data_IF_921186867817
#
_entry.id   IF_921186867817
#
_cell.length_a   1.000
_cell.length_b   1.000
_cell.length_c   1.000
_cell.angle_alpha   90.00
_cell.angle_beta   90.00
_cell.angle_gamma   90.00
#
_symmetry.space_group_name_H-M   'P 1'
#
loop_
_entity.id
_entity.type
_entity.pdbx_description
1 polymer ?
#
# COMPACT_ATOMS: atom_id res chain seq x y z
N UNK A 1 10.73 6.54 -14.56
CA UNK A 1 10.48 5.67 -15.04
C UNK A 1 10.28 3.75 -14.03
N UNK A 2 8.82 3.60 -13.39
CA UNK A 2 9.18 2.61 -13.09
C UNK A 2 9.97 1.61 -13.81
N UNK A 3 10.96 0.60 -13.30
CA UNK A 3 11.47 -0.76 -14.21
C UNK A 3 10.23 -1.78 -14.50
N UNK A 4 10.83 -2.03 -15.73
CA UNK A 4 9.78 -3.05 -16.80
C UNK A 4 9.72 -3.67 -15.68
N UNK A 5 10.44 -4.46 -14.63
CA UNK A 5 9.90 -5.53 -13.73
C UNK A 5 8.94 -5.04 -12.89
N UNK A 6 8.99 -4.06 -12.33
CA UNK A 6 8.04 -3.85 -11.30
C UNK A 6 6.31 -3.46 -12.11
N UNK A 7 6.58 -3.11 -13.49
CA UNK A 7 5.63 -3.03 -14.52
C UNK A 7 5.01 -4.50 -14.39
N UNK A 8 5.97 -5.72 -14.67
CA UNK A 8 5.02 -7.28 -14.98
C UNK A 8 4.74 -7.25 -13.65
N UNK A 9 5.40 -7.53 -12.61
CA UNK A 9 5.11 -7.78 -10.92
C UNK A 9 3.29 -7.45 -10.95
N UNK A 10 3.13 -5.94 -11.40
CA UNK A 10 2.29 -5.11 -10.80
C UNK A 10 1.37 -5.89 -11.91
N UNK A 11 1.48 -6.46 -12.98
CA UNK A 11 0.29 -6.50 -14.50
C UNK A 11 0.02 -7.91 -13.54
N UNK A 12 0.78 -9.26 -13.30
CA UNK A 12 0.55 -10.28 -12.16
C UNK A 12 -0.40 -9.69 -11.41
N UNK A 13 -0.19 -9.48 -10.45
CA UNK A 13 -1.14 -8.50 -9.38
C UNK A 13 -2.16 -8.92 -9.69
N UNK A 14 -2.26 -7.87 -10.42
CA UNK A 14 -4.01 -6.86 -11.01
C UNK A 14 -4.45 -8.52 -11.88
N UNK A 15 -4.07 -8.98 -12.80
CA UNK A 15 -4.45 -10.48 -12.78
C UNK A 15 -4.89 -11.30 -11.68
N UNK A 16 -4.26 -11.38 -10.69
CA UNK A 16 -4.41 -12.50 -9.99
C UNK A 16 -5.59 -12.19 -9.36
N UNK A 17 -5.85 -10.64 -8.81
CA UNK A 17 -6.63 -10.23 -7.97
C UNK A 17 -8.26 -10.29 -9.18
N UNK A 18 -7.98 -9.95 -10.14
CA UNK A 18 -9.36 -10.26 -11.50
C UNK A 18 -9.87 -11.18 -11.51
N UNK A 19 -8.50 -12.41 -11.26
CA UNK A 19 -9.28 -13.55 -11.08
C UNK A 19 -9.49 -14.22 -10.31
N UNK A 20 -9.72 -13.66 -8.49
CA UNK A 20 -9.96 -13.92 -7.12
C UNK A 20 -11.79 -13.00 -7.90
N UNK A 21 -11.53 -11.98 -8.06
CA UNK A 21 -13.03 -11.68 -8.21
C UNK A 21 -13.73 -12.48 -9.28
N UNK A 22 -13.51 -12.64 -10.36
CA UNK A 22 -14.29 -13.83 -11.66
C UNK A 22 -14.51 -14.72 -10.41
N UNK A 23 -13.49 -15.44 -9.33
CA UNK A 23 -14.03 -16.88 -8.88
C UNK A 23 -14.27 -16.85 -7.68
N UNK A 24 -15.88 -16.01 -6.99
CA UNK A 24 -16.39 -15.90 -6.23
C UNK A 24 -16.96 -17.03 -5.71
N UNK A 25 -16.66 -18.21 -5.98
CA UNK A 25 -17.13 -19.86 -5.56
C UNK A 25 -16.34 -19.89 -4.56
N UNK A 26 -14.62 -19.35 -4.45
CA UNK A 26 -13.88 -19.85 -3.06
C UNK A 26 -14.07 -19.00 -2.37
N UNK A 27 -14.14 -19.80 -1.44
CA UNK A 27 -14.35 -19.13 -0.03
C UNK A 27 -12.95 -18.63 0.42
N UNK A 28 -12.73 -17.46 1.33
CA UNK A 28 -11.35 -17.32 1.75
C UNK A 28 -10.61 -18.11 2.75
N UNK A 29 -11.69 -19.58 3.12
CA UNK A 29 -11.39 -19.89 4.22
C UNK A 29 -10.99 -21.37 3.24
N UNK A 30 -11.14 -21.68 2.36
CA UNK A 30 -10.37 -22.97 1.82
C UNK A 30 -8.88 -22.49 1.18
N UNK A 31 -8.91 -21.01 0.82
CA UNK A 31 -7.65 -19.86 0.53
C UNK A 31 -6.87 -20.20 1.73
N UNK A 32 -7.40 -19.85 2.58
CA UNK A 32 -6.51 -20.22 4.27
C UNK A 32 -6.16 -21.84 4.50
N UNK A 33 -6.98 -23.08 4.37
CA UNK A 33 -6.72 -23.98 4.79
C UNK A 33 -5.67 -24.42 3.82
N UNK A 34 -5.74 -24.14 2.03
CA UNK A 34 -4.75 -24.57 1.41
C UNK A 34 -3.34 -24.03 0.86
N UNK A 35 -3.34 -22.63 1.41
CA UNK A 35 -1.74 -22.02 0.71
C UNK A 35 -1.63 -20.89 2.20
N UNK A 36 -2.78 -21.31 2.98
CA UNK A 36 -2.12 -20.04 4.27
C UNK A 36 -2.51 -18.26 4.44
N UNK A 37 -2.87 -18.46 2.87
CA UNK A 37 -3.29 -16.77 2.69
C UNK A 37 -4.53 -16.71 2.10
N UNK A 38 -4.97 -15.68 1.92
CA UNK A 38 -6.59 -15.32 0.96
C UNK A 38 -6.77 -13.62 0.85
N UNK A 39 -7.84 -13.91 0.44
CA UNK A 39 -8.13 -12.14 -0.39
C UNK A 39 -7.72 -11.06 0.72
N UNK A 40 -8.45 -11.27 1.95
CA UNK A 40 -7.93 -10.62 3.24
C UNK A 40 -6.57 -10.31 2.93
N UNK A 41 -5.68 -11.31 3.24
CA UNK A 41 -4.36 -10.95 3.83
C UNK A 41 -3.79 -10.04 1.85
N UNK A 42 -3.73 -10.38 1.27
CA UNK A 42 -3.35 -9.40 -0.11
C UNK A 42 -3.86 -7.94 0.21
N UNK A 43 -5.27 -7.64 0.81
CA UNK A 43 -5.37 -6.15 1.31
C UNK A 43 -4.70 -6.19 2.25
N UNK A 44 -4.59 -6.73 3.23
CA UNK A 44 -3.50 -6.29 4.22
C UNK A 44 -2.20 -5.72 3.83
N UNK A 45 -1.88 -6.83 2.88
CA UNK A 45 -0.42 -6.64 2.45
C UNK A 45 -0.37 -5.13 1.43
N UNK A 46 -1.58 -4.95 0.84
CA UNK A 46 -1.83 -3.71 -0.23
C UNK A 46 -1.92 -2.39 0.57
N UNK A 47 -2.50 -2.73 2.01
CA UNK A 47 -2.36 -1.36 3.15
C UNK A 47 -1.15 -1.15 3.57
N UNK A 48 -0.30 -1.96 3.61
CA UNK A 48 1.01 -1.92 4.26
C UNK A 48 1.79 -1.51 3.25
N UNK A 49 2.05 -1.93 1.77
CA UNK A 49 2.44 -1.12 0.95
C UNK A 49 2.39 0.35 0.93
N UNK A 50 1.07 0.60 1.28
CA UNK A 50 0.67 2.47 0.99
C UNK A 50 1.24 2.85 2.23
N UNK A 51 1.15 2.29 3.50
CA UNK A 51 1.67 3.04 4.58
C UNK A 51 3.58 2.73 4.41
N UNK A 52 3.88 2.25 3.70
CA UNK A 52 5.78 2.27 3.76
C UNK A 52 6.12 3.01 2.25
N UNK A 53 4.57 3.43 1.39
CA UNK A 53 4.99 4.83 0.64
C UNK A 53 4.44 6.18 1.11
N UNK A 54 4.16 6.14 2.61
CA UNK A 54 3.39 7.49 2.89
C UNK A 54 2.54 7.54 2.60
N UNK A 55 1.43 6.68 1.90
CA UNK A 55 -0.08 7.41 0.94
C UNK A 55 -0.97 6.70 1.93
N UNK A 56 -2.12 8.05 2.48
CA UNK A 56 -2.98 7.59 3.46
C UNK A 56 -3.64 6.66 2.90
N UNK A 57 -3.98 5.50 3.47
CA UNK A 57 -5.05 4.96 2.76
C UNK A 57 -5.56 3.59 4.24
N UNK A 58 -7.10 3.39 3.94
CA UNK A 58 -7.97 3.05 4.99
C UNK A 58 -8.19 1.18 4.38
N UNK A 59 -8.32 0.71 5.47
CA UNK A 59 -8.11 -0.94 4.98
C UNK A 59 -9.16 -0.93 4.38
N UNK A 60 -10.47 -0.62 4.41
CA UNK A 60 -11.28 -0.61 3.67
C UNK A 60 -11.30 0.06 2.20
N UNK A 61 -10.64 0.62 1.75
CA UNK A 61 -9.90 0.72 0.27
C UNK A 61 -9.40 0.16 -0.01
N UNK A 62 -8.46 -0.69 0.31
CA UNK A 62 -7.15 -1.99 0.22
C UNK A 62 -8.20 -2.78 0.12
N UNK A 63 -8.84 -3.00 0.97
CA UNK A 63 -10.19 -4.32 0.48
C UNK A 63 -11.04 -4.19 -0.75
N UNK A 64 -11.38 -2.69 -0.97
CA UNK A 64 -12.49 -2.41 -2.29
C UNK A 64 -11.47 -3.11 -3.35
N UNK A 65 -10.24 -2.46 -3.39
CA UNK A 65 -9.23 -2.24 -4.56
C UNK A 65 -9.13 -4.37 -4.93
N UNK A 66 -9.16 -4.72 -3.62
CA UNK A 66 -9.30 -6.36 -3.68
C UNK A 66 -10.49 -7.32 -4.18
N UNK A 67 -11.15 -6.48 -4.00
CA UNK A 67 -12.56 -7.39 -4.06
C UNK A 67 -13.13 -6.71 -5.21
N UNK A 68 -12.79 -5.77 -6.08
CA UNK A 68 -13.83 -4.98 -6.67
C UNK A 68 -14.92 -4.48 -6.39
N UNK A 69 -15.52 -4.38 -5.00
CA UNK A 69 -16.82 -3.74 -4.60
C UNK A 69 -16.62 -3.44 -3.25
N UNK A 70 -17.32 -2.91 -2.51
CA UNK A 70 -17.46 -2.65 -0.96
C UNK A 70 -17.40 -4.06 -0.01
N UNK A 71 -16.21 -4.15 0.68
CA UNK A 71 -16.13 -5.49 1.50
C UNK A 71 -17.80 -6.01 1.87
N UNK A 72 -18.18 -4.61 2.93
CA UNK A 72 -19.54 -5.21 3.40
C UNK A 72 -20.49 -6.00 2.19
N UNK A 73 -20.45 -4.92 1.39
CA UNK A 73 -21.27 -5.93 0.45
C UNK A 73 -21.06 -7.37 -0.31
N UNK A 74 -20.04 -6.88 -0.47
CA UNK A 74 -19.37 -8.50 -1.33
C UNK A 74 -19.25 -10.09 0.13
N UNK A 75 -19.27 -9.55 1.45
CA UNK A 75 -19.80 -10.46 2.29
C UNK A 75 -21.08 -10.54 2.45
N UNK A 76 -22.31 -9.88 2.09
CA UNK A 76 -23.38 -10.28 2.05
C UNK A 76 -23.78 -10.91 0.68
N UNK A 77 -23.32 -10.60 -0.23
CA UNK A 77 -23.84 -11.46 -1.31
C UNK A 77 -22.97 -12.93 -1.76
N UNK A 78 -21.60 -13.39 -1.17
CA UNK A 78 -21.09 -14.41 -1.48
C UNK A 78 -20.44 -15.28 -0.67
N UNK A 79 -20.28 -14.52 0.87
CA UNK A 79 -19.58 -15.07 2.20
C UNK A 79 -20.69 -16.28 2.37
N UNK A 80 -20.29 -17.38 2.34
CA UNK A 80 -21.09 -18.85 3.35
C UNK A 80 -20.45 -18.73 4.43
N UNK A 81 -21.53 -19.22 5.22
CA UNK A 81 -20.84 -19.69 7.12
C UNK A 81 -19.59 -20.78 6.82
N UNK A 82 -19.01 -20.95 6.94
CA UNK A 82 -17.84 -21.98 7.00
C UNK A 82 -18.06 -23.35 8.44
N UNK A 83 -18.02 -24.42 7.41
CA UNK A 83 -18.16 -25.67 8.34
C UNK A 83 -17.29 -25.94 9.56
N UNK A 84 -17.65 -27.19 10.68
CA UNK A 84 -17.06 -27.61 11.45
C UNK A 84 -15.58 -27.66 11.03
N UNK A 85 -15.83 -28.58 10.11
CA UNK A 85 -14.66 -29.00 9.20
C UNK A 85 -13.09 -28.17 9.07
N UNK A 86 -13.81 -27.18 8.37
CA UNK A 86 -13.32 -26.13 7.78
C UNK A 86 -12.44 -25.04 8.60
N UNK A 87 -13.20 -24.72 9.80
CA UNK A 87 -12.40 -24.04 11.11
C UNK A 87 -11.74 -25.06 11.59
N UNK A 88 -11.74 -26.10 11.80
CA UNK A 88 -11.08 -27.41 12.88
C UNK A 88 -9.66 -27.15 11.72
N UNK A 89 -9.57 -27.47 10.64
CA UNK A 89 -8.38 -27.02 9.75
C UNK A 89 -7.60 -25.86 10.04
N UNK A 90 -8.46 -25.18 10.02
CA UNK A 90 -7.89 -23.27 9.85
C UNK A 90 -7.10 -23.13 11.02
N UNK A 91 -7.86 -23.97 12.58
CA UNK A 91 -7.43 -23.65 13.44
C UNK A 91 -6.01 -24.23 14.08
N UNK A 92 -5.76 -25.93 13.14
CA UNK A 92 -4.46 -26.60 12.93
C UNK A 92 -3.66 -25.84 12.38
N UNK A 93 -3.69 -25.47 11.28
CA UNK A 93 -2.99 -24.75 10.13
C UNK A 93 -2.52 -23.10 10.38
N UNK A 94 -2.83 -22.88 11.86
CA UNK A 94 -2.43 -21.23 12.75
C UNK A 94 -1.09 -20.73 11.79
N UNK A 95 -0.05 -21.73 12.48
CA UNK A 95 1.32 -21.87 11.82
C UNK A 95 1.60 -21.37 10.78
N UNK A 96 0.69 -21.94 9.32
CA UNK A 96 1.22 -21.74 8.27
C UNK A 96 0.29 -20.58 7.30
N UNK A 97 -0.13 -19.88 8.36
CA UNK A 97 -1.07 -18.62 8.37
C UNK A 97 -0.06 -17.49 7.67
N UNK A 98 -0.46 -16.47 6.29
CA UNK A 98 0.30 -15.48 5.69
C UNK A 98 0.73 -14.81 7.12
N UNK A 99 2.62 -14.78 7.26
CA UNK A 99 2.69 -13.86 8.45
C UNK A 99 2.62 -12.37 7.35
N UNK A 100 1.63 -11.52 8.33
CA UNK A 100 1.70 -10.47 8.08
C UNK A 100 2.76 -9.62 8.74
N UNK A 101 3.88 -10.16 9.96
CA UNK A 101 4.98 -9.97 10.67
C UNK A 101 5.79 -11.26 10.71
N UNK A 102 6.83 -11.38 10.72
CA UNK A 102 7.89 -10.32 10.55
C UNK A 102 7.71 -10.67 9.00
N UNK A 103 8.04 -9.11 8.68
CA UNK A 103 7.64 -9.26 7.03
C UNK A 103 8.50 -9.90 6.14
N UNK A 104 8.22 -10.43 5.06
CA UNK A 104 8.75 -11.07 3.87
C UNK A 104 9.91 -10.05 3.20
N UNK A 105 8.87 -8.76 3.03
CA UNK A 105 9.98 -8.22 2.44
C UNK A 105 11.08 -7.68 2.84
N UNK A 106 12.46 -7.20 2.80
CA UNK A 106 13.17 -6.24 3.64
C UNK A 106 12.79 -4.88 3.79
N UNK A 107 12.91 -4.10 4.83
CA UNK A 107 13.10 -3.19 4.49
C UNK A 107 11.72 -1.98 5.20
N UNK A 108 10.36 -2.71 5.17
CA UNK A 108 9.31 -2.16 5.59
C UNK A 108 8.53 -2.21 7.03
N UNK A 109 8.20 -0.96 7.75
CA UNK A 109 7.80 -1.24 8.89
C UNK A 109 6.16 -1.82 9.26
N UNK A 110 6.06 -2.13 10.48
CA UNK A 110 4.99 -2.80 11.27
C UNK A 110 3.30 -2.19 10.66
N UNK A 111 2.42 -2.52 9.75
CA UNK A 111 1.19 -2.42 10.53
C UNK A 111 0.47 -2.73 10.95
N UNK A 112 -0.26 -2.01 11.92
CA UNK A 112 -0.97 -2.61 13.67
C UNK A 112 -1.78 -3.50 12.28
N UNK A 113 -1.58 -4.55 13.62
CA UNK A 113 -2.44 -5.97 13.92
C UNK A 113 -4.21 -6.13 13.59
N UNK A 114 -4.80 -6.28 12.89
CA UNK A 114 -5.82 -6.65 13.08
C UNK A 114 -6.59 -8.24 12.69
N UNK A 115 -7.62 -8.59 13.65
CA UNK A 115 -7.47 -10.01 14.03
C UNK A 115 -7.79 -10.89 12.70
N UNK A 116 -7.31 -12.16 12.76
CA UNK A 116 -7.14 -13.06 12.08
C UNK A 116 -7.96 -14.27 11.62
N UNK A 117 -9.15 -13.79 12.31
CA UNK A 117 -10.16 -14.98 11.98
C UNK A 117 -11.19 -14.00 11.00
N UNK A 118 -11.63 -14.72 9.72
CA UNK A 118 -12.39 -14.33 8.88
C UNK A 118 -13.92 -14.11 9.40
N UNK A 119 -14.31 -13.16 9.19
CA UNK A 119 -15.81 -13.37 9.78
C UNK A 119 -15.70 -12.52 11.26
N UNK A 120 -14.91 -12.34 12.62
CA UNK A 120 -14.91 -12.00 13.64
C UNK A 120 -14.42 -10.03 13.66
N UNK A 121 -15.07 -9.36 13.92
CA UNK A 121 -14.87 -7.95 14.60
C UNK A 121 -14.23 -7.18 13.21
N UNK A 122 -15.62 -6.29 12.33
CA UNK A 122 -14.70 -5.36 11.42
C UNK A 122 -15.37 -4.01 12.56
N UNK A 123 -15.80 -3.97 13.32
CA UNK A 123 -16.12 -3.24 14.58
C UNK A 123 -14.85 -2.07 15.90
N UNK A 124 -13.72 -2.34 14.82
CA UNK A 124 -13.19 -1.53 16.25
C UNK A 124 -13.39 -0.28 15.84
N UNK A 125 -13.42 0.34 17.21
CA UNK A 125 -14.45 1.93 16.68
C UNK A 125 -13.08 2.83 16.19
N UNK A 126 -13.56 3.64 15.49
CA UNK A 126 -12.70 4.52 14.65
C UNK A 126 -12.36 5.35 16.13
N UNK A 127 -10.54 5.22 16.16
CA UNK A 127 -9.91 6.16 16.90
C UNK A 127 -9.50 7.27 16.55
N UNK A 128 -9.91 8.15 16.91
CA UNK A 128 -9.48 9.69 16.14
C UNK A 128 -7.60 9.91 16.43
N UNK A 129 -7.30 9.61 15.05
CA UNK A 129 -5.65 9.97 14.61
C UNK A 129 -5.47 11.57 15.63
N UNK A 130 -5.07 11.60 16.48
CA UNK A 130 -4.39 12.87 17.14
C UNK A 130 -3.50 13.02 15.96
N UNK A 131 -3.84 14.01 15.15
CA UNK A 131 -2.39 14.97 14.21
C UNK A 131 -1.60 15.29 15.32
N UNK A 132 -0.59 14.78 15.14
CA UNK A 132 0.80 15.07 15.59
C UNK A 132 1.06 15.94 14.24
N UNK A 133 1.26 17.13 14.26
CA UNK A 133 1.92 18.31 13.77
C UNK A 133 3.42 17.55 13.10
N UNK A 134 4.29 17.02 12.47
CA UNK A 134 5.13 17.03 11.71
C UNK A 134 6.04 17.92 11.68
N UNK A 135 7.25 18.32 12.72
CA UNK A 135 7.81 20.09 12.46
C UNK A 135 8.23 19.93 10.91
N UNK A 136 8.73 20.51 10.77
CA UNK A 136 9.50 20.88 9.17
C UNK A 136 10.69 20.68 8.98
N UNK A 137 11.25 19.62 8.48
CA UNK A 137 12.44 19.21 8.07
C UNK A 137 13.09 19.94 6.63
N UNK A 138 13.67 20.84 7.29
CA UNK A 138 14.24 21.80 6.34
C UNK A 138 15.23 20.89 5.06
N UNK A 139 14.99 21.20 3.82
CA UNK A 139 15.22 20.42 2.50
C UNK A 139 16.08 20.91 1.94
N UNK A 140 17.50 20.69 1.67
CA UNK A 140 18.53 21.33 0.84
C UNK A 140 18.29 20.86 -0.51
N UNK A 141 17.27 21.93 -1.22
CA UNK A 141 17.65 22.11 -2.57
C UNK A 141 19.06 22.39 -3.66
N UNK A 142 19.77 21.49 -4.60
CA UNK A 142 20.49 21.77 -5.38
C UNK A 142 19.53 22.03 -6.54
N UNK A 143 19.93 23.42 -7.37
CA UNK A 143 19.96 22.88 -8.77
C UNK A 143 21.31 23.11 -9.48
N UNK A 144 21.14 21.72 -10.33
CA UNK A 144 22.55 21.54 -11.43
C UNK A 144 21.67 21.53 -12.61
N UNK A 145 22.38 22.71 -13.34
CA UNK A 145 21.97 23.29 -14.77
C UNK A 145 23.16 22.69 -15.54
N UNK A 146 22.60 21.96 -16.29
CA UNK A 146 24.23 21.06 -17.40
C UNK A 146 23.25 21.78 -18.64
N UNK A 147 24.25 22.92 -19.02
CA UNK A 147 24.14 23.78 -20.63
C UNK A 147 25.02 23.11 -21.62
N UNK A 148 24.53 22.37 -23.02
CA UNK A 148 25.87 22.48 -24.15
C UNK A 148 26.66 23.42 -24.32
N UNK A 149 26.34 24.75 -23.82
CA UNK A 149 26.99 25.81 -24.12
C UNK A 149 28.31 26.12 -23.56
N UNK A 150 28.63 25.20 -23.01
CA UNK A 150 30.38 24.74 -21.72
C UNK A 150 31.33 24.37 -22.57
N UNK A 151 31.18 24.05 -23.99
CA UNK A 151 32.38 23.19 -24.77
C UNK A 151 33.79 24.48 -25.01
N UNK A 152 33.41 25.68 -24.54
CA UNK A 152 34.37 26.70 -25.05
C UNK A 152 35.50 27.30 -24.20
N UNK A 153 35.44 26.92 -23.00
CA UNK A 153 36.02 27.03 -21.71
C UNK A 153 36.01 28.75 -21.10
N UNK A 154 35.18 29.13 -21.49
CA UNK A 154 34.88 30.86 -20.96
C UNK A 154 33.23 30.70 -20.34
N UNK A 155 33.18 30.23 -18.51
CA UNK A 155 31.40 30.56 -18.42
C UNK A 155 31.13 32.03 -17.84
N UNK A 156 30.64 32.71 -18.25
CA UNK A 156 29.93 33.71 -17.23
C UNK A 156 28.55 33.82 -17.08
N UNK A 157 28.29 33.19 -15.60
CA UNK A 157 27.03 32.75 -14.87
C UNK A 157 25.97 34.32 -14.90
N UNK A 158 25.56 34.45 -16.06
CA UNK A 158 24.57 35.27 -15.91
C UNK A 158 22.62 34.60 -15.37
N UNK A 159 22.71 33.24 -15.25
CA UNK A 159 21.52 32.34 -15.05
C UNK A 159 21.65 32.29 -13.83
N UNK A 160 22.35 32.36 -12.23
CA UNK A 160 22.19 32.14 -10.99
C UNK A 160 21.66 33.28 -10.45
N UNK A 161 21.79 34.34 -10.92
CA UNK A 161 21.16 35.42 -9.71
C UNK A 161 19.26 35.09 -10.38
N UNK A 162 19.16 34.91 -11.85
CA UNK A 162 17.51 35.22 -12.23
C UNK A 162 16.74 33.52 -11.78
N UNK A 163 17.59 32.49 -11.41
CA UNK A 163 16.77 31.16 -10.49
C UNK A 163 16.78 31.66 -9.27
N UNK A 164 17.98 32.59 -8.18
CA UNK A 164 17.71 32.80 -6.87
C UNK A 164 16.89 33.74 -6.99
N UNK A 165 16.24 34.44 -7.83
CA UNK A 165 15.10 35.55 -7.79
C UNK A 165 13.87 34.66 -7.67
N UNK A 166 13.97 33.95 -8.53
CA UNK A 166 12.63 32.61 -8.96
C UNK A 166 12.67 32.06 -7.45
N UNK A 167 13.83 31.41 -6.79
CA UNK A 167 13.36 30.94 -5.80
C UNK A 167 12.99 31.72 -4.27
N UNK A 168 13.18 32.51 -4.59
CA UNK A 168 12.55 33.75 -3.43
C UNK A 168 11.59 34.28 -3.57
N UNK A 169 10.80 34.23 -4.78
CA UNK A 169 9.46 34.86 -5.14
C UNK A 169 8.75 33.24 -4.41
N UNK A 170 8.96 31.98 -4.95
CA UNK A 170 8.59 31.06 -4.22
C UNK A 170 8.83 30.27 -2.83
N UNK A 171 9.50 31.20 -2.38
CA UNK A 171 9.72 30.93 -0.78
C UNK A 171 9.03 32.15 0.11
N UNK A 172 8.29 32.81 -0.71
CA UNK A 172 7.26 33.68 0.03
C UNK A 172 6.02 33.34 0.35
N UNK A 173 5.71 32.55 1.56
CA UNK A 173 4.13 32.14 1.44
C UNK A 173 2.68 33.51 1.23
N UNK A 174 2.64 33.57 0.34
CA UNK A 174 1.26 33.82 0.16
C UNK A 174 1.11 35.58 0.35
N UNK A 175 1.40 36.17 -0.70
CA UNK A 175 0.88 37.42 -0.43
C UNK A 175 -0.55 37.66 -1.69
#
# INVERSE_FOLDING_TARGET
>A
MASLTVQMEAYAFRELVAHLQWRKDVQNIDLMNLAGFCRNCMAKWYHAGAKVHGVPMQYEEACERVYGEPYADWKKKNQKKASEDQLAVFESGKDLHARTEPKLLPGTEAAPGHSNVCGQGCDAPAVPAAVSAAGATAAKIAVLTASDRAAGGVYEDKSGPAVVEMLKLFSDPWS
#
